data_IF_906098143972
#
_entry.id   IF_906098143972
#
_cell.length_a   1.000
_cell.length_b   1.000
_cell.length_c   1.000
_cell.angle_alpha   90.00
_cell.angle_beta   90.00
_cell.angle_gamma   90.00
#
_symmetry.space_group_name_H-M   'P 1'
#
loop_
_entity.id
_entity.type
_entity.pdbx_description
1 polymer ?
#
# COMPACT_ATOMS: atom_id res chain seq x y z
N UNK A 1 6.91 12.95 -10.97
CA UNK A 1 6.78 12.68 -9.38
C UNK A 1 7.85 11.13 -9.70
N UNK A 2 8.39 10.66 -8.33
CA UNK A 2 9.22 9.70 -8.00
C UNK A 2 8.96 8.73 -8.84
N UNK A 3 7.64 8.01 -8.77
CA UNK A 3 7.13 6.88 -9.64
C UNK A 3 7.03 7.08 -10.84
N UNK A 4 7.51 8.25 -11.42
CA UNK A 4 7.47 8.26 -12.89
C UNK A 4 8.77 8.24 -13.73
N UNK A 5 9.88 8.63 -12.63
CA UNK A 5 11.10 8.77 -12.57
C UNK A 5 11.60 7.27 -12.56
N UNK A 6 11.40 6.29 -11.75
CA UNK A 6 11.33 5.16 -11.47
C UNK A 6 10.70 4.26 -12.72
N UNK A 7 9.80 4.70 -13.63
CA UNK A 7 9.55 3.98 -13.91
C UNK A 7 10.23 4.55 -15.65
N UNK A 8 10.54 5.40 -16.20
CA UNK A 8 11.37 5.43 -16.89
C UNK A 8 12.72 4.93 -16.83
N UNK A 9 13.27 4.93 -15.70
CA UNK A 9 14.92 4.29 -15.21
C UNK A 9 14.61 3.14 -15.56
N UNK A 10 13.65 2.69 -14.93
CA UNK A 10 13.07 0.75 -15.51
C UNK A 10 13.07 0.22 -16.65
N UNK A 11 12.34 1.36 -17.63
CA UNK A 11 11.85 1.54 -19.08
C UNK A 11 13.60 1.13 -19.79
N UNK A 12 14.24 2.02 -19.38
CA UNK A 12 15.67 2.44 -19.74
C UNK A 12 16.69 1.50 -19.97
N UNK A 13 16.60 0.92 -18.56
CA UNK A 13 17.61 -0.73 -18.27
C UNK A 13 16.98 -1.71 -19.29
N UNK A 14 15.91 -1.79 -19.31
CA UNK A 14 15.28 -2.83 -19.98
C UNK A 14 15.45 -2.44 -21.78
N UNK A 15 15.54 -1.80 -21.83
CA UNK A 15 15.87 -1.24 -23.17
C UNK A 15 17.01 -1.73 -23.80
N UNK A 16 18.45 -1.42 -22.55
CA UNK A 16 19.51 -2.40 -22.94
C UNK A 16 19.57 -3.22 -23.41
N UNK A 17 18.35 -4.70 -22.84
CA UNK A 17 18.44 -5.61 -23.68
C UNK A 17 18.02 -5.99 -24.82
N UNK A 18 17.21 -4.87 -25.07
CA UNK A 18 16.81 -5.17 -27.34
C UNK A 18 18.15 -5.19 -27.82
N UNK A 19 18.45 -6.54 -28.67
CA UNK A 19 19.46 -6.18 -29.94
C UNK A 19 20.43 -8.03 -29.10
N UNK A 20 20.09 -8.36 -28.22
CA UNK A 20 21.09 -9.58 -28.00
C UNK A 20 20.50 -10.73 -28.15
N UNK A 21 21.50 -11.85 -28.82
CA UNK A 21 20.94 -12.75 -29.30
C UNK A 21 21.02 -14.09 -28.72
N UNK A 22 21.51 -14.08 -27.46
CA UNK A 22 21.57 -14.54 -26.43
C UNK A 22 22.17 -13.81 -25.21
N UNK A 23 21.82 -14.57 -23.65
CA UNK A 23 22.45 -13.54 -22.49
C UNK A 23 23.08 -14.07 -21.94
N UNK A 24 24.62 -13.28 -21.92
CA UNK A 24 25.83 -13.94 -21.46
C UNK A 24 25.46 -12.66 -19.83
N UNK A 25 26.46 -13.56 -18.59
CA UNK A 25 26.53 -13.18 -17.52
C UNK A 25 26.73 -11.62 -17.47
N UNK A 26 27.96 -11.14 -18.49
CA UNK A 26 28.22 -9.98 -19.10
C UNK A 26 27.26 -8.93 -19.02
N UNK A 27 26.46 -9.24 -19.82
CA UNK A 27 25.36 -8.99 -20.88
C UNK A 27 24.18 -8.21 -19.92
N UNK A 28 24.31 -8.89 -18.64
CA UNK A 28 22.85 -8.49 -16.90
C UNK A 28 23.79 -7.52 -16.52
N UNK A 29 24.90 -7.35 -16.54
CA UNK A 29 25.76 -6.49 -15.07
C UNK A 29 25.08 -5.03 -15.69
N UNK A 30 25.46 -4.67 -16.35
CA UNK A 30 25.00 -2.99 -16.59
C UNK A 30 23.37 -2.73 -16.34
N UNK A 31 22.54 -3.65 -16.82
CA UNK A 31 21.14 -2.85 -17.00
C UNK A 31 20.73 -3.44 -15.51
N UNK A 32 21.42 -4.45 -14.88
CA UNK A 32 20.68 -5.07 -13.73
C UNK A 32 21.10 -3.67 -12.27
N UNK A 33 22.81 -3.65 -12.86
CA UNK A 33 23.01 -1.96 -12.17
C UNK A 33 22.29 -1.02 -12.00
N UNK A 34 21.57 -0.86 -13.32
CA UNK A 34 20.83 0.37 -13.31
C UNK A 34 19.34 0.43 -12.71
N UNK A 35 18.73 -0.77 -12.36
CA UNK A 35 17.51 -1.72 -11.96
C UNK A 35 17.98 -1.11 -10.48
N UNK A 36 18.79 -1.69 -9.86
CA UNK A 36 19.30 -1.47 -8.39
C UNK A 36 19.73 -0.32 -8.52
N UNK A 37 20.50 0.81 -8.94
CA UNK A 37 20.16 2.32 -9.10
C UNK A 37 19.17 2.85 -8.77
N UNK A 38 18.26 2.31 -9.44
CA UNK A 38 16.40 2.71 -9.68
C UNK A 38 15.93 2.67 -8.32
N UNK A 39 15.92 1.58 -8.04
CA UNK A 39 15.19 1.11 -6.52
C UNK A 39 15.96 1.42 -5.39
N UNK A 40 17.01 1.63 -5.47
CA UNK A 40 17.67 2.78 -3.96
C UNK A 40 17.07 4.22 -3.91
N UNK A 41 17.74 4.95 -5.32
CA UNK A 41 16.81 5.91 -5.23
C UNK A 41 15.42 6.22 -5.16
N UNK A 42 14.61 5.35 -5.02
CA UNK A 42 12.89 5.22 -4.63
C UNK A 42 12.81 4.43 -3.59
N UNK A 43 14.00 4.81 -2.20
CA UNK A 43 14.40 4.00 -0.81
C UNK A 43 13.41 2.80 -0.66
N UNK A 44 13.94 2.29 -1.60
CA UNK A 44 13.88 0.70 -1.39
C UNK A 44 15.17 -0.27 -0.78
N UNK A 45 14.72 -1.00 -0.03
CA UNK A 45 15.52 -1.35 1.20
C UNK A 45 16.88 -2.02 0.46
N UNK A 46 18.00 -2.00 0.97
CA UNK A 46 19.11 -2.37 0.47
C UNK A 46 19.13 -3.57 0.12
N UNK A 47 18.44 -4.83 1.86
CA UNK A 47 18.84 -6.11 1.46
C UNK A 47 17.49 -6.49 0.36
N UNK A 48 16.71 -5.95 0.31
CA UNK A 48 15.35 -6.15 -1.14
C UNK A 48 16.02 -6.12 -2.05
N UNK A 49 16.33 -4.91 -2.35
CA UNK A 49 17.38 -4.75 -3.81
C UNK A 49 17.91 -5.30 -3.90
N UNK A 50 19.23 -5.92 -3.02
CA UNK A 50 20.35 -6.99 -3.49
C UNK A 50 19.55 -8.38 -3.50
N UNK A 51 18.93 -9.02 -3.07
CA UNK A 51 18.26 -10.30 -3.41
C UNK A 51 17.36 -10.52 -4.47
N UNK A 52 16.41 -9.37 -4.96
CA UNK A 52 15.91 -9.09 -6.23
C UNK A 52 16.71 -9.37 -7.21
N UNK A 53 17.54 -8.37 -7.31
CA UNK A 53 18.92 -8.20 -7.86
C UNK A 53 19.76 -9.71 -8.40
N UNK A 54 19.61 -10.38 -7.21
CA UNK A 54 19.75 -11.87 -7.41
C UNK A 54 19.23 -13.05 -8.19
N UNK A 55 17.87 -12.66 -7.51
CA UNK A 55 17.08 -13.72 -8.09
C UNK A 55 16.62 -13.48 -9.31
N UNK A 56 16.37 -12.30 -10.21
CA UNK A 56 16.97 -11.89 -11.80
C UNK A 56 17.93 -12.88 -12.44
N UNK A 57 18.81 -12.25 -11.85
CA UNK A 57 20.42 -12.99 -12.20
C UNK A 57 20.35 -14.29 -12.62
N UNK A 58 20.19 -15.08 -11.40
CA UNK A 58 19.60 -16.79 -11.16
C UNK A 58 18.71 -16.92 -12.81
N UNK A 59 17.63 -16.39 -12.61
CA UNK A 59 16.73 -17.03 -13.43
C UNK A 59 16.92 -16.48 -14.93
N UNK A 60 17.77 -15.32 -15.40
CA UNK A 60 18.28 -15.29 -16.29
C UNK A 60 19.25 -15.81 -17.04
N UNK A 61 20.11 -16.64 -16.53
CA UNK A 61 21.30 -17.79 -16.60
C UNK A 61 20.93 -19.55 -16.35
N UNK A 62 19.32 -19.41 -15.66
CA UNK A 62 19.00 -20.67 -15.02
C UNK A 62 17.93 -20.86 -15.86
N UNK A 63 16.78 -20.00 -16.61
CA UNK A 63 16.09 -20.86 -17.67
C UNK A 63 16.54 -21.23 -18.89
N UNK A 64 16.30 -22.32 -19.37
CA UNK A 64 16.06 -22.71 -20.73
C UNK A 64 15.30 -21.50 -21.39
N UNK A 65 15.85 -21.05 -22.28
CA UNK A 65 15.12 -19.98 -23.38
C UNK A 65 13.96 -20.56 -23.97
N UNK A 66 12.96 -19.92 -23.11
CA UNK A 66 11.22 -19.91 -23.74
C UNK A 66 11.25 -19.45 -25.50
N UNK A 67 11.32 -20.64 -26.52
CA UNK A 67 12.06 -20.40 -27.68
C UNK A 67 10.42 -19.60 -28.07
N UNK A 68 9.34 -19.37 -27.89
CA UNK A 68 8.53 -18.26 -27.88
C UNK A 68 8.52 -17.14 -27.84
N UNK A 69 9.62 -16.62 -27.04
CA UNK A 69 9.93 -15.17 -26.80
C UNK A 69 11.75 -14.89 -27.04
N UNK A 70 11.58 -13.42 -27.42
CA UNK A 70 13.04 -13.12 -27.79
C UNK A 70 13.59 -13.26 -26.44
N UNK A 71 15.13 -13.61 -26.04
CA UNK A 71 15.91 -13.14 -24.79
C UNK A 71 15.28 -11.78 -24.24
N UNK A 72 15.53 -10.85 -24.57
CA UNK A 72 14.82 -9.58 -24.34
C UNK A 72 13.81 -9.24 -23.94
N UNK A 73 12.82 -9.97 -24.10
CA UNK A 73 11.35 -10.15 -23.79
C UNK A 73 11.14 -11.01 -22.61
N UNK A 74 11.82 -11.93 -22.46
CA UNK A 74 12.43 -13.12 -21.48
C UNK A 74 12.54 -12.31 -20.43
N UNK A 75 13.56 -11.50 -20.74
CA UNK A 75 14.18 -10.70 -19.14
C UNK A 75 13.37 -9.92 -18.76
N UNK A 76 12.85 -8.84 -19.71
CA UNK A 76 11.32 -8.47 -19.34
C UNK A 76 10.18 -9.03 -18.38
N UNK A 77 10.23 -10.21 -18.68
CA UNK A 77 8.98 -11.20 -18.18
C UNK A 77 9.17 -11.71 -16.47
N UNK A 78 10.80 -11.76 -16.37
CA UNK A 78 11.71 -12.18 -15.24
C UNK A 78 11.28 -11.26 -14.28
N UNK A 79 11.84 -9.53 -14.81
CA UNK A 79 11.53 -8.52 -14.18
C UNK A 79 9.96 -8.17 -13.31
N UNK A 80 9.37 -8.21 -14.43
CA UNK A 80 7.83 -8.25 -14.00
C UNK A 80 7.67 -9.13 -12.99
N UNK A 81 7.69 -10.52 -13.26
CA UNK A 81 7.47 -10.82 -12.56
C UNK A 81 8.18 -11.26 -10.87
N UNK A 82 9.36 -10.79 -10.87
CA UNK A 82 10.27 -10.85 -9.53
C UNK A 82 9.61 -9.67 -9.00
N UNK A 83 9.13 -8.70 -9.55
CA UNK A 83 8.35 -7.20 -9.41
C UNK A 83 7.24 -7.30 -8.59
N UNK A 84 6.38 -8.44 -9.34
CA UNK A 84 5.21 -9.02 -8.85
C UNK A 84 5.05 -9.59 -7.49
N UNK A 85 6.26 -10.37 -7.35
CA UNK A 85 6.31 -11.02 -6.15
C UNK A 85 6.68 -10.53 -5.25
N UNK A 86 7.83 -9.68 -5.69
CA UNK A 86 8.24 -8.58 -4.19
C UNK A 86 7.02 -7.40 -3.97
N UNK A 87 6.49 -7.27 -4.88
CA UNK A 87 4.74 -6.18 -4.21
C UNK A 87 3.62 -7.19 -3.51
N UNK A 88 3.67 -8.36 -3.30
CA UNK A 88 2.65 -9.38 -3.24
C UNK A 88 1.86 -10.40 -3.35
N UNK A 89 1.83 -10.06 -5.08
CA UNK A 89 1.19 -10.75 -6.08
C UNK A 89 -0.15 -11.13 -5.90
N UNK A 90 -0.76 -10.82 -5.06
CA UNK A 90 -2.12 -11.04 -4.67
C UNK A 90 -3.21 -10.17 -4.29
N UNK A 91 -4.39 -9.96 -4.55
CA UNK A 91 -5.30 -8.49 -4.43
C UNK A 91 -5.89 -9.28 -2.80
N UNK A 92 -5.94 -8.74 -1.98
CA UNK A 92 -6.99 -9.55 -0.84
C UNK A 92 -7.69 -8.11 -0.82
N UNK A 93 -9.04 -8.58 -0.78
CA UNK A 93 -10.13 -7.80 -0.22
C UNK A 93 -10.55 -7.42 1.08
N UNK A 94 -10.89 -6.57 1.49
CA UNK A 94 -10.95 -6.09 2.80
C UNK A 94 -11.82 -7.11 3.36
N UNK A 95 -11.36 -7.49 4.90
CA UNK A 95 -12.21 -8.88 5.49
C UNK A 95 -13.66 -8.13 6.13
N UNK A 96 -14.75 -8.29 6.28
CA UNK A 96 -16.15 -8.42 6.82
C UNK A 96 -16.86 -8.99 7.77
N UNK A 97 -16.73 -8.58 9.19
CA UNK A 97 -17.28 -9.42 9.90
C UNK A 97 -18.72 -9.94 9.51
N UNK A 98 -19.04 -11.25 10.19
CA UNK A 98 -20.28 -12.01 9.85
C UNK A 98 -21.35 -11.47 10.46
N UNK A 99 -21.07 -10.47 11.83
CA UNK A 99 -22.33 -10.14 12.58
C UNK A 99 -21.59 -8.25 12.45
N UNK A 100 -22.49 -7.46 11.86
CA UNK A 100 -21.84 -5.81 12.30
C UNK A 100 -22.09 -5.76 13.57
N UNK A 101 -21.16 -4.83 13.87
CA UNK A 101 -20.51 -3.45 12.53
C UNK A 101 -19.18 -4.28 12.61
N UNK A 102 -18.39 -4.00 11.09
CA UNK A 102 -17.17 -4.60 11.24
C UNK A 102 -16.45 -3.62 11.75
N UNK A 103 -15.42 -4.02 12.38
CA UNK A 103 -14.59 -3.06 13.40
C UNK A 103 -13.24 -2.69 12.16
N UNK A 104 -12.69 -1.82 12.35
CA UNK A 104 -11.34 -1.25 11.37
C UNK A 104 -10.15 -0.26 11.98
N UNK A 105 -9.23 -0.78 12.48
CA UNK A 105 -8.56 -0.24 13.32
C UNK A 105 -7.60 0.29 12.55
N UNK A 106 -6.99 1.90 12.11
CA UNK A 106 -5.88 2.48 11.56
C UNK A 106 -4.90 2.26 12.53
N UNK A 107 -3.81 1.69 12.75
CA UNK A 107 -2.52 1.86 13.48
C UNK A 107 -1.28 2.38 11.98
N UNK A 108 -0.26 2.72 12.65
CA UNK A 108 0.80 3.42 12.03
C UNK A 108 1.43 4.62 13.02
N UNK A 109 2.75 5.22 11.81
CA UNK A 109 3.62 5.71 12.53
C UNK A 109 3.06 7.43 12.68
N UNK A 110 3.29 8.10 13.18
CA UNK A 110 3.03 9.71 13.08
C UNK A 110 3.00 10.97 11.98
N UNK A 111 2.64 11.05 11.30
CA UNK A 111 2.36 11.23 9.71
C UNK A 111 2.17 10.42 8.46
N UNK A 112 2.11 9.15 9.14
CA UNK A 112 1.60 8.37 8.10
C UNK A 112 0.18 8.55 7.20
N UNK A 113 -0.49 9.50 7.57
CA UNK A 113 -1.65 9.66 6.82
C UNK A 113 -2.98 8.90 7.55
N UNK A 114 -3.11 8.60 8.57
CA UNK A 114 -4.09 7.94 8.70
C UNK A 114 -5.63 8.58 8.86
N UNK A 115 -5.57 9.55 9.60
CA UNK A 115 -6.87 10.37 9.60
C UNK A 115 -7.08 10.48 8.29
N UNK A 116 -6.37 10.59 7.32
CA UNK A 116 -6.75 10.94 5.69
C UNK A 116 -7.19 9.59 5.01
N UNK A 117 -6.14 8.77 5.92
CA UNK A 117 -6.60 7.16 5.10
C UNK A 117 -8.46 6.97 5.41
N UNK A 118 -8.61 7.05 6.52
CA UNK A 118 -10.25 7.06 7.50
C UNK A 118 -10.95 7.52 6.50
N UNK A 119 -11.10 8.88 6.10
CA UNK A 119 -11.44 9.57 5.40
C UNK A 119 -11.90 9.08 3.61
N UNK A 120 -10.69 8.36 2.90
CA UNK A 120 -10.89 8.19 1.90
C UNK A 120 -11.44 6.07 2.23
N UNK A 121 -10.96 5.76 3.09
CA UNK A 121 -11.72 3.96 3.06
C UNK A 121 -13.30 4.14 3.77
N UNK A 122 -13.65 5.47 4.71
CA UNK A 122 -14.99 5.56 4.31
C UNK A 122 -15.87 6.16 3.06
N UNK A 123 -15.16 7.01 2.29
CA UNK A 123 -15.75 7.34 1.10
C UNK A 123 -15.47 6.23 -0.12
N UNK A 124 -14.33 5.22 -0.13
CA UNK A 124 -14.45 3.86 -0.85
C UNK A 124 -15.57 2.86 -0.13
N UNK A 125 -16.07 2.84 1.30
CA UNK A 125 -16.86 1.81 1.85
C UNK A 125 -18.64 2.16 1.35
N UNK A 126 -18.60 3.97 1.61
CA UNK A 126 -19.91 4.30 0.82
C UNK A 126 -20.59 4.21 -0.11
N UNK A 127 -19.05 4.03 -1.37
CA UNK A 127 -19.96 3.98 -2.79
C UNK A 127 -19.75 2.12 -2.86
N UNK A 128 -19.65 1.31 -1.59
CA UNK A 128 -20.36 -0.12 -2.13
C UNK A 128 -21.39 0.24 -1.08
N UNK A 129 -21.96 0.84 -0.90
CA UNK A 129 -23.57 0.93 -0.09
C UNK A 129 -23.14 0.54 1.34
N UNK A 130 -22.10 0.96 1.61
CA UNK A 130 -21.85 0.63 4.00
C UNK A 130 -22.50 2.26 4.49
N UNK A 131 -22.24 1.54 5.52
CA UNK A 131 -22.59 2.82 6.46
C UNK A 131 -21.57 2.94 7.61
N UNK A 132 -20.08 3.68 7.09
CA UNK A 132 -19.13 3.73 8.10
C UNK A 132 -19.51 5.02 9.33
N UNK A 133 -19.58 4.51 10.59
CA UNK A 133 -18.77 5.31 11.81
C UNK A 133 -17.41 5.73 11.68
N UNK A 134 -17.16 6.64 11.75
CA UNK A 134 -15.67 7.20 12.16
C UNK A 134 -15.75 7.85 13.69
N UNK A 135 -14.33 7.14 14.01
CA UNK A 135 -14.02 7.39 15.69
C UNK A 135 -12.65 8.11 15.71
N UNK A 136 -13.12 8.95 16.50
CA UNK A 136 -12.14 10.17 16.75
C UNK A 136 -11.11 9.52 18.17
N UNK A 137 -10.61 8.91 17.70
CA UNK A 137 -9.27 8.25 19.22
C UNK A 137 -8.02 8.44 19.20
N UNK A 138 -7.59 9.45 18.27
CA UNK A 138 -6.45 10.30 18.45
C UNK A 138 -6.17 11.92 18.92
N UNK A 139 -6.94 11.16 20.50
CA UNK A 139 -7.21 12.77 21.53
C UNK A 139 -5.37 13.29 21.61
N UNK A 140 -4.70 12.83 21.14
CA UNK A 140 -3.31 13.73 21.83
C UNK A 140 -2.59 14.44 20.43
N UNK A 141 -3.09 14.68 19.52
CA UNK A 141 -2.82 15.55 18.61
C UNK A 141 -3.56 16.58 18.41
N UNK A 142 -3.05 17.88 18.51
CA UNK A 142 -4.13 19.46 18.30
C UNK A 142 -4.90 18.91 17.18
N UNK A 143 -6.31 19.75 17.14
CA UNK A 143 -6.76 19.35 16.29
C UNK A 143 -7.79 17.94 15.24
N UNK A 144 -6.70 17.11 16.02
CA UNK A 144 -7.01 15.82 15.25
C UNK A 144 -8.94 15.19 15.49
N UNK A 145 -9.02 15.67 16.24
CA UNK A 145 -10.81 15.42 16.11
C UNK A 145 -11.75 16.30 15.13
N UNK A 146 -11.13 17.70 15.30
CA UNK A 146 -11.68 18.16 14.38
C UNK A 146 -11.85 18.28 12.92
N UNK A 147 -9.94 18.05 12.88
CA UNK A 147 -9.82 17.36 10.88
C UNK A 147 -10.70 16.33 11.02
N UNK A 148 -10.94 15.03 11.38
CA UNK A 148 -11.72 13.72 11.35
C UNK A 148 -13.13 14.44 11.55
N UNK A 149 -13.56 15.29 11.70
CA UNK A 149 -15.11 16.40 11.70
C UNK A 149 -15.15 16.61 10.51
N UNK A 150 -14.32 17.66 9.85
CA UNK A 150 -14.85 18.02 8.81
C UNK A 150 -14.20 16.68 7.32
N UNK A 151 -13.65 15.82 8.07
CA UNK A 151 -13.22 14.83 6.84
C UNK A 151 -14.92 13.99 7.07
N UNK A 152 -15.01 13.34 7.69
CA UNK A 152 -16.70 12.60 8.11
C UNK A 152 -17.93 13.98 7.18
N UNK A 153 -17.93 15.36 7.38
CA UNK A 153 -18.84 15.96 6.91
C UNK A 153 -18.50 15.86 5.07
N UNK A 154 -17.09 16.16 4.87
CA UNK A 154 -16.79 15.83 3.48
C UNK A 154 -17.38 14.42 2.69
N UNK A 155 -17.41 14.07 3.17
CA UNK A 155 -17.60 11.89 2.99
C UNK A 155 -18.85 12.09 3.15
N UNK A 156 -19.67 12.45 4.07
CA UNK A 156 -20.90 12.12 4.94
C UNK A 156 -21.00 11.16 6.11
N UNK A 157 -20.05 10.63 6.60
CA UNK A 157 -19.76 9.57 7.24
C UNK A 157 -20.30 10.31 8.88
N UNK A 158 -20.88 10.13 9.88
CA UNK A 158 -20.91 10.62 11.33
C UNK A 158 -19.94 9.97 11.53
N UNK A 159 -19.57 11.10 12.59
CA UNK A 159 -17.85 11.17 13.52
C UNK A 159 -18.42 10.72 14.86
N UNK A 160 -17.81 9.45 15.79
CA UNK A 160 -17.98 9.87 17.06
C UNK A 160 -16.72 10.38 18.03
N UNK A 161 -16.81 11.38 18.78
CA UNK A 161 -16.21 11.80 19.67
C UNK A 161 -16.32 11.86 20.53
N UNK A 162 -15.91 11.69 22.08
CA UNK A 162 -15.99 12.13 23.34
C UNK A 162 -14.75 13.46 23.66
N UNK A 163 -14.07 14.20 23.03
CA UNK A 163 -13.71 15.09 23.48
C UNK A 163 -12.00 14.57 23.87
N UNK A 164 -10.69 14.93 24.58
CA UNK A 164 -9.58 14.53 25.21
C UNK A 164 -9.67 14.45 26.25
N UNK A 165 -10.75 14.08 27.26
CA UNK A 165 -10.80 13.50 28.36
C UNK A 165 -10.56 12.39 28.72
N UNK A 166 -11.34 11.67 27.63
CA UNK A 166 -11.98 9.89 27.85
C UNK A 166 -10.63 9.45 27.18
N UNK A 167 -10.38 8.14 27.73
CA UNK A 167 -9.38 7.50 26.85
C UNK A 167 -9.85 6.50 25.70
N UNK A 168 -9.13 6.40 24.63
CA UNK A 168 -9.16 6.28 23.40
C UNK A 168 -9.97 4.85 23.34
N UNK A 169 -9.11 4.21 24.53
CA UNK A 169 -10.04 2.58 24.38
C UNK A 169 -11.69 2.66 24.82
N UNK A 170 -11.77 3.66 25.81
CA UNK A 170 -13.47 4.52 25.93
C UNK A 170 -14.34 4.56 25.22
N UNK A 171 -13.55 5.55 24.29
CA UNK A 171 -13.97 5.87 22.63
C UNK A 171 -14.64 5.10 22.00
N UNK A 172 -13.29 4.20 21.98
CA UNK A 172 -13.74 2.84 20.99
C UNK A 172 -14.75 1.83 21.93
N UNK A 173 -14.94 1.66 22.97
CA UNK A 173 -15.81 1.07 22.86
C UNK A 173 -17.73 1.73 23.10
N UNK A 174 -17.39 2.92 23.70
CA UNK A 174 -18.68 3.67 23.34
C UNK A 174 -19.01 3.66 22.05
N UNK A 175 -18.34 3.83 21.41
CA UNK A 175 -18.49 4.10 19.93
C UNK A 175 -19.18 2.97 19.05
N UNK A 176 -19.41 1.36 20.06
CA UNK A 176 -19.91 1.19 19.20
C UNK A 176 -21.21 0.92 19.36
N UNK A 177 -21.69 1.40 20.80
CA UNK A 177 -22.78 2.02 21.35
C UNK A 177 -23.99 2.50 20.32
N UNK A 178 -22.83 3.49 20.10
CA UNK A 178 -23.42 4.44 19.02
C UNK A 178 -23.52 4.05 17.45
N UNK A 179 -22.68 3.22 17.13
CA UNK A 179 -23.05 2.48 15.73
C UNK A 179 -24.21 2.14 15.52
N UNK A 180 -24.04 1.04 16.98
CA UNK A 180 -25.56 0.40 16.77
C UNK A 180 -26.71 1.15 16.86
N UNK A 181 -27.33 2.63 17.70
CA UNK A 181 -28.08 3.20 17.36
C UNK A 181 -28.18 3.91 16.39
N UNK A 182 -27.23 4.10 14.86
CA UNK A 182 -27.26 4.48 14.12
C UNK A 182 -27.14 3.52 12.77
N UNK A 183 -27.50 2.46 13.38
CA UNK A 183 -27.55 1.66 12.24
C UNK A 183 -26.32 1.21 10.85
N UNK A 184 -24.94 2.00 11.65
CA UNK A 184 -23.85 2.00 10.94
C UNK A 184 -23.17 0.44 11.10
N UNK A 185 -23.06 -0.11 9.74
CA UNK A 185 -22.60 -1.45 9.56
C UNK A 185 -20.72 -2.05 9.72
N UNK A 186 -19.82 -0.56 9.74
CA UNK A 186 -18.77 -0.52 9.63
C UNK A 186 -18.69 0.62 10.88
N UNK A 187 -17.55 -0.02 11.37
CA UNK A 187 -16.68 1.10 12.25
C UNK A 187 -15.61 1.67 12.12
N UNK A 188 -14.60 2.81 11.94
CA UNK A 188 -13.27 2.99 11.57
C UNK A 188 -12.22 3.84 12.62
N UNK A 189 -12.22 2.82 12.84
CA UNK A 189 -11.13 3.91 14.55
C UNK A 189 -9.77 4.61 13.82
N UNK A 190 -9.78 6.15 14.12
CA UNK A 190 -8.61 6.57 13.93
C UNK A 190 -7.88 6.70 15.00
N UNK A 191 -6.66 6.35 15.28
CA UNK A 191 -5.74 6.11 16.08
C UNK A 191 -4.29 7.74 16.02
N UNK A 192 -3.61 7.86 17.16
CA UNK A 192 -2.95 8.38 17.57
C UNK A 192 -1.41 7.97 16.71
N UNK A 193 -0.42 8.09 16.25
CA UNK A 193 0.66 7.72 16.04
C UNK A 193 1.42 6.69 16.82
N UNK A 194 2.09 5.66 16.56
CA UNK A 194 2.94 5.52 17.67
C UNK A 194 4.02 4.63 16.54
#
# INVERSE_FOLDING_TARGET
MAFESLSERLQNAIKMFRGTKEITEEDLKAPLREVRMALLEADVNFKVVKEFVARIKERALGTAVDQSLSPAQQIIKIVDEELTALLGGKQAKLAVAPNPPTIIMLVGLQGAGKTTSVGKLALNLKKKHKNPLLVAADIYRPAAITQLQVLGEQVGAPVFSEGTDVSPVDIARHSLDYAEHMACDTVIIDTAGR
#
